data_IF_042345670432
#
_entry.id   IF_042345670432
#
_cell.length_a   1.000
_cell.length_b   1.000
_cell.length_c   1.000
_cell.angle_alpha   90.00
_cell.angle_beta   90.00
_cell.angle_gamma   90.00
#
_symmetry.space_group_name_H-M   'P 1'
#
loop_
_entity.id
_entity.type
_entity.pdbx_description
1 polymer ?
#
# COMPACT_ATOMS: atom_id res chain seq x y z
N UNK A 1 0.85 -10.57 -11.34
CA UNK A 1 -0.36 -12.32 -10.82
C UNK A 1 0.56 -12.41 -9.45
N UNK A 2 -0.35 -12.36 -8.68
CA UNK A 2 0.22 -13.15 -7.41
C UNK A 2 -1.06 -14.20 -6.67
N UNK A 3 -0.96 -15.54 -6.59
CA UNK A 3 -1.91 -16.62 -5.78
C UNK A 3 -1.29 -16.65 -4.46
N UNK A 4 -2.65 -16.49 -3.61
CA UNK A 4 -2.69 -16.65 -2.49
C UNK A 4 -2.91 -18.44 -2.04
N UNK A 5 -2.55 -18.77 -0.54
CA UNK A 5 -2.91 -19.82 -0.39
C UNK A 5 -4.56 -20.12 -0.39
N UNK A 6 -5.29 -19.53 0.00
CA UNK A 6 -6.68 -19.17 -0.29
C UNK A 6 -7.08 -19.48 -1.72
N UNK A 7 -6.52 -19.56 -2.48
CA UNK A 7 -7.02 -19.42 -4.01
C UNK A 7 -7.29 -18.54 -4.96
N UNK A 8 -6.98 -17.16 -3.62
CA UNK A 8 -7.39 -15.93 -4.72
C UNK A 8 -5.88 -15.41 -5.49
N UNK A 9 -6.73 -15.31 -6.80
CA UNK A 9 -5.89 -14.44 -8.25
C UNK A 9 -6.32 -12.84 -7.84
N UNK A 10 -5.17 -12.16 -8.18
CA UNK A 10 -5.14 -10.75 -8.26
C UNK A 10 -3.97 -10.14 -8.99
N UNK A 11 -4.15 -9.54 -9.80
CA UNK A 11 -3.83 -8.81 -10.81
C UNK A 11 -2.88 -7.51 -9.89
N UNK A 12 -1.68 -7.41 -10.15
CA UNK A 12 -1.02 -5.86 -9.28
C UNK A 12 -0.42 -5.19 -10.46
N UNK A 13 -0.70 -3.97 -10.86
CA UNK A 13 0.11 -2.99 -11.33
C UNK A 13 1.14 -1.91 -10.78
N UNK A 14 2.62 -1.83 -11.08
CA UNK A 14 3.00 -0.83 -10.33
C UNK A 14 2.28 0.34 -10.66
N UNK A 15 2.33 1.37 -9.68
CA UNK A 15 2.13 2.55 -9.53
C UNK A 15 3.35 3.44 -10.05
N UNK A 16 3.24 4.51 -10.31
CA UNK A 16 4.72 5.39 -10.38
C UNK A 16 5.12 5.47 -8.87
N UNK A 17 6.28 5.95 -9.32
CA UNK A 17 7.19 6.09 -7.62
C UNK A 17 6.80 7.05 -7.28
N UNK A 18 6.43 7.68 -5.99
CA UNK A 18 6.54 9.13 -5.56
C UNK A 18 7.00 9.22 -4.55
N UNK A 19 7.17 10.61 -4.17
CA UNK A 19 7.58 10.85 -2.34
C UNK A 19 6.61 10.47 -1.70
N UNK A 20 7.04 9.66 -0.61
CA UNK A 20 6.16 9.47 0.30
C UNK A 20 5.66 10.49 1.33
N UNK A 21 6.01 11.92 1.23
CA UNK A 21 5.75 13.06 1.65
C UNK A 21 3.92 13.78 0.78
N UNK A 22 4.43 13.10 -0.62
CA UNK A 22 3.05 13.88 -1.69
C UNK A 22 2.31 12.82 -1.54
N UNK A 23 2.52 11.55 -1.30
CA UNK A 23 1.39 10.68 -0.57
C UNK A 23 0.29 10.94 0.34
N UNK A 24 1.30 10.95 1.00
CA UNK A 24 0.89 11.98 2.67
C UNK A 24 -0.39 12.72 2.62
N UNK A 25 0.20 13.91 2.09
CA UNK A 25 -0.45 15.38 1.78
C UNK A 25 -1.78 14.99 0.89
N UNK A 26 -2.04 14.23 -0.19
CA UNK A 26 -2.45 13.99 -1.00
C UNK A 26 -3.46 13.00 0.46
N UNK A 27 -3.45 12.08 0.57
CA UNK A 27 -3.91 11.19 2.07
C UNK A 27 -5.07 12.53 2.51
N UNK A 28 -4.37 13.04 3.21
CA UNK A 28 -5.06 14.51 4.72
C UNK A 28 -5.93 15.04 3.70
N UNK A 29 -5.49 15.28 2.66
CA UNK A 29 -6.70 16.46 1.59
C UNK A 29 -7.54 15.69 1.26
N UNK A 30 -7.74 14.29 0.94
CA UNK A 30 -9.55 13.44 0.96
C UNK A 30 -9.90 13.36 2.18
N UNK A 31 -9.05 12.75 3.30
CA UNK A 31 -9.65 12.73 4.75
C UNK A 31 -10.48 14.19 4.87
N UNK A 32 -9.73 15.44 4.69
CA UNK A 32 -10.46 17.01 5.02
C UNK A 32 -11.53 16.98 4.53
N UNK A 33 -11.46 16.93 3.00
CA UNK A 33 -12.90 16.81 1.66
C UNK A 33 -13.75 15.76 2.31
N UNK A 34 -13.71 14.90 2.83
CA UNK A 34 -15.00 14.17 2.95
C UNK A 34 -15.41 14.29 4.58
N UNK A 35 -14.62 15.04 5.54
CA UNK A 35 -14.82 14.91 6.90
C UNK A 35 -15.36 16.73 6.87
N UNK A 36 -15.02 17.62 6.05
CA UNK A 36 -15.97 19.13 5.31
C UNK A 36 -17.29 18.74 5.29
N UNK A 37 -17.34 17.51 4.50
CA UNK A 37 -19.20 17.01 3.59
C UNK A 37 -19.98 16.54 5.30
N UNK A 38 -18.95 16.46 6.59
CA UNK A 38 -19.58 15.15 7.28
C UNK A 38 -20.29 14.32 7.11
N UNK A 39 -18.95 13.52 6.39
CA UNK A 39 -19.04 12.00 6.16
C UNK A 39 -17.80 11.43 6.74
N UNK A 40 -17.72 10.32 7.17
CA UNK A 40 -16.72 8.95 7.25
C UNK A 40 -16.14 8.98 6.21
N UNK A 41 -14.88 9.00 6.07
CA UNK A 41 -13.60 8.89 5.69
C UNK A 41 -13.65 7.58 5.33
N UNK A 42 -13.95 6.30 4.15
CA UNK A 42 -13.12 5.06 3.70
C UNK A 42 -12.28 4.67 4.20
N UNK A 43 -11.50 5.68 3.76
CA UNK A 43 -9.80 5.72 3.93
C UNK A 43 -9.40 6.38 5.43
N UNK A 44 -9.64 6.34 6.05
CA UNK A 44 -9.02 7.18 7.32
C UNK A 44 -7.48 6.95 7.62
N UNK A 45 -6.89 5.56 7.42
CA UNK A 45 -5.40 5.92 7.48
C UNK A 45 -4.66 5.77 6.58
N UNK A 46 -3.11 5.89 6.61
CA UNK A 46 -2.59 5.47 5.85
C UNK A 46 -0.88 4.80 6.12
N UNK A 47 -0.23 3.64 5.83
CA UNK A 47 0.57 3.14 6.26
C UNK A 47 1.41 3.12 5.26
N UNK A 48 3.27 3.57 5.58
CA UNK A 48 3.80 2.51 4.09
C UNK A 48 4.99 2.00 4.66
N UNK A 49 4.86 1.02 3.92
CA UNK A 49 5.29 -0.46 3.61
C UNK A 49 6.58 -0.47 3.33
N UNK A 50 8.40 -0.73 3.55
CA UNK A 50 9.11 -0.89 2.90
C UNK A 50 9.69 -2.28 2.91
N UNK A 51 9.19 -2.96 4.13
CA UNK A 51 9.42 -4.57 3.92
C UNK A 51 8.41 -5.76 4.89
N UNK A 52 8.48 -6.60 4.36
CA UNK A 52 7.67 -7.63 4.77
C UNK A 52 7.12 -7.11 6.61
N UNK A 53 7.83 -7.06 7.22
CA UNK A 53 7.73 -6.80 8.54
C UNK A 53 6.66 -5.49 9.14
N UNK A 54 7.06 -4.42 8.00
CA UNK A 54 6.14 -3.38 8.22
C UNK A 54 4.83 -3.98 8.44
N UNK A 55 4.41 -4.62 7.51
CA UNK A 55 3.05 -5.57 8.05
C UNK A 55 2.21 -5.51 8.85
N UNK A 56 3.47 -5.77 10.03
CA UNK A 56 2.92 -5.44 11.29
C UNK A 56 2.32 -4.74 12.11
N UNK A 57 2.45 -3.05 10.99
CA UNK A 57 2.05 -1.82 11.57
C UNK A 57 0.22 -1.81 10.92
N UNK A 58 -0.02 -2.67 10.75
CA UNK A 58 -1.54 -2.24 9.89
C UNK A 58 -2.51 -3.10 11.11
N UNK A 59 -3.48 -2.66 11.38
CA UNK A 59 -4.23 -2.83 11.98
C UNK A 59 -5.08 -4.46 11.70
N UNK A 60 -5.62 -5.25 12.42
CA UNK A 60 -6.09 -6.34 12.04
C UNK A 60 -5.06 -7.33 11.70
N UNK A 61 -5.81 -8.48 10.29
CA UNK A 61 -5.12 -9.26 10.04
C UNK A 61 -4.91 -9.16 8.53
N UNK A 62 -3.35 -8.50 8.35
CA UNK A 62 -3.29 -8.61 6.86
C UNK A 62 -3.71 -9.86 6.18
N UNK A 63 -3.91 -8.87 4.79
CA UNK A 63 -4.58 -9.70 3.51
C UNK A 63 -3.17 -10.83 3.24
N UNK A 64 -3.63 -12.30 2.90
CA UNK A 64 -2.51 -12.90 2.76
C UNK A 64 -1.42 -12.77 1.50
N UNK A 65 -2.04 -11.75 0.36
CA UNK A 65 -1.21 -11.39 -0.44
C UNK A 65 -0.76 -10.57 -0.09
N UNK A 66 -0.63 -9.97 0.78
CA UNK A 66 0.26 -8.40 1.17
C UNK A 66 2.06 -8.62 1.35
N UNK A 67 1.92 -9.73 2.00
CA UNK A 67 3.31 -10.75 2.60
C UNK A 67 4.38 -10.96 0.99
N UNK A 68 3.52 -11.59 0.48
CA UNK A 68 4.27 -11.92 -1.07
C UNK A 68 4.21 -10.57 -1.88
N UNK A 69 3.52 -9.92 -1.62
CA UNK A 69 3.26 -8.67 -2.83
C UNK A 69 4.71 -7.68 -2.48
N UNK A 70 4.92 -7.34 -1.02
CA UNK A 70 5.81 -6.80 -0.90
C UNK A 70 7.26 -6.95 -1.00
N UNK A 71 7.57 -8.45 -0.63
CA UNK A 71 8.66 -9.39 -0.98
C UNK A 71 8.93 -9.21 -2.42
N UNK A 72 8.25 -9.12 -3.29
CA UNK A 72 8.21 -9.08 -4.90
C UNK A 72 8.76 -7.79 -5.10
N UNK A 73 7.70 -6.74 -5.08
CA UNK A 73 8.29 -5.05 -4.87
C UNK A 73 9.63 -5.10 -4.47
N UNK A 74 9.79 -5.05 -3.20
CA UNK A 74 11.15 -5.17 -2.78
C UNK A 74 12.87 -5.94 -3.68
N UNK A 75 12.50 -6.83 -4.22
CA UNK A 75 13.15 -7.92 -5.12
C UNK A 75 13.23 -6.58 -6.77
N UNK A 76 11.79 -6.21 -6.86
CA UNK A 76 12.00 -5.45 -8.39
C UNK A 76 13.00 -4.48 -8.15
N UNK A 77 12.49 -3.23 -6.99
CA UNK A 77 13.61 -2.29 -6.71
C UNK A 77 14.99 -2.32 -6.72
N UNK A 78 15.43 -3.80 -6.07
CA UNK A 78 17.13 -4.00 -6.06
C UNK A 78 17.39 -4.56 -7.59
N UNK A 79 16.56 -4.50 -8.73
CA UNK A 79 16.94 -4.86 -9.92
C UNK A 79 16.96 -4.24 -10.96
N UNK A 80 16.24 -2.88 -10.75
CA UNK A 80 16.31 -1.88 -11.53
C UNK A 80 17.54 -1.12 -11.14
N UNK A 81 18.70 -0.68 -11.90
CA UNK A 81 19.90 -0.08 -11.88
C UNK A 81 19.10 1.21 -11.49
N UNK A 82 20.17 2.29 -10.45
CA UNK A 82 20.07 3.58 -10.59
C UNK A 82 20.24 4.31 -11.65
N UNK A 83 19.38 5.04 -12.23
CA UNK A 83 19.47 5.57 -13.70
C UNK A 83 19.57 7.32 -13.39
#
# INVERSE_FOLDING_TARGET
>A
MARTTNGNVGFFFPAPSLPAEFIRQCHASVVLADQSMGREPEFAEVVLVTDAADLSLLDGRPADYLWPLVNRFRATEQTLPLN
#
